data_IF_830122458631
#
_entry.id   IF_830122458631
#
_cell.length_a   1.000
_cell.length_b   1.000
_cell.length_c   1.000
_cell.angle_alpha   90.00
_cell.angle_beta   90.00
_cell.angle_gamma   90.00
#
_symmetry.space_group_name_H-M   'P 1'
#
loop_
_entity.id
_entity.type
_entity.pdbx_description
1 polymer ?
#
# COMPACT_ATOMS: atom_id res chain seq x y z
N UNK A 1 38.56 -21.83 2.34
CA UNK A 1 38.51 -20.73 3.72
C UNK A 1 37.62 -20.30 3.16
N UNK A 2 35.96 -20.19 3.44
CA UNK A 2 34.63 -19.66 3.48
C UNK A 2 34.82 -18.35 3.79
N UNK A 3 34.86 -17.29 3.52
CA UNK A 3 34.20 -16.50 4.54
C UNK A 3 33.09 -15.68 4.50
N UNK A 4 32.34 -16.02 5.81
CA UNK A 4 30.92 -15.32 6.22
C UNK A 4 30.54 -14.29 6.07
N UNK A 5 29.88 -13.47 5.12
CA UNK A 5 29.17 -12.24 4.96
C UNK A 5 28.20 -12.14 6.05
N UNK A 6 28.11 -11.13 6.85
CA UNK A 6 27.26 -10.58 7.79
C UNK A 6 26.12 -10.07 7.38
N UNK A 7 25.10 -9.97 6.98
CA UNK A 7 24.16 -9.10 6.29
C UNK A 7 23.42 -8.47 7.82
N UNK A 8 24.26 -7.41 7.84
CA UNK A 8 23.59 -6.15 9.43
C UNK A 8 22.53 -5.28 8.34
N UNK A 9 20.79 -6.32 9.23
CA UNK A 9 19.52 -5.60 9.02
C UNK A 9 19.64 -3.96 9.62
N UNK A 10 19.27 -3.00 9.04
CA UNK A 10 18.91 -1.84 9.71
C UNK A 10 17.81 -1.86 9.71
N UNK A 11 17.26 -1.39 11.30
CA UNK A 11 16.28 -1.46 12.02
C UNK A 11 16.16 0.07 11.95
N UNK A 12 15.27 0.84 11.35
CA UNK A 12 14.60 2.07 11.36
C UNK A 12 13.61 2.29 12.15
N UNK A 13 13.69 2.69 13.52
CA UNK A 13 13.28 2.81 14.57
C UNK A 13 12.73 4.54 13.92
N UNK A 14 11.88 4.99 14.27
CA UNK A 14 10.33 5.59 13.87
C UNK A 14 10.08 6.02 15.32
N UNK A 15 10.15 6.60 16.40
CA UNK A 15 10.11 7.35 17.69
C UNK A 15 9.39 8.64 17.78
N UNK A 16 7.47 8.53 17.63
CA UNK A 16 6.96 9.70 17.74
C UNK A 16 6.83 10.13 19.68
N UNK A 17 7.26 10.69 19.78
CA UNK A 17 6.70 11.18 21.11
C UNK A 17 5.44 12.41 21.24
N UNK A 18 4.16 11.44 21.62
CA UNK A 18 2.99 12.62 21.63
C UNK A 18 2.78 12.73 23.06
N UNK A 19 3.36 13.62 24.12
CA UNK A 19 2.80 13.94 25.79
C UNK A 19 1.39 14.04 25.43
N UNK A 20 0.63 13.78 26.64
CA UNK A 20 -0.51 14.21 27.41
C UNK A 20 -0.88 16.01 27.01
N UNK A 21 -2.44 16.05 27.18
CA UNK A 21 -2.44 16.85 28.00
C UNK A 21 -3.78 17.02 28.83
N UNK A 22 -4.00 16.69 30.25
CA UNK A 22 -4.77 16.00 31.03
C UNK A 22 -5.32 17.53 31.58
N UNK A 23 -6.84 17.03 31.57
CA UNK A 23 -7.38 18.77 32.81
C UNK A 23 -8.51 18.18 33.01
N UNK A 24 -8.53 17.96 34.56
CA UNK A 24 -10.17 17.66 35.08
C UNK A 24 -10.67 18.86 35.29
N UNK A 25 -12.30 18.53 35.61
CA UNK A 25 -13.17 18.58 36.85
C UNK A 25 -14.46 18.85 36.75
N UNK A 26 -14.81 17.61 37.63
CA UNK A 26 -15.64 17.95 39.01
C UNK A 26 -17.01 18.45 38.84
N UNK A 27 -17.84 17.16 39.16
CA UNK A 27 -18.72 17.93 40.87
C UNK A 27 -20.48 18.18 40.33
N UNK A 28 -20.96 17.21 41.22
CA UNK A 28 -22.18 17.77 41.29
C UNK A 28 -23.23 16.63 41.36
N UNK A 29 -23.68 15.58 42.07
CA UNK A 29 -24.46 15.39 43.30
C UNK A 29 -25.70 16.12 42.98
N UNK A 30 -26.93 14.77 42.88
CA UNK A 30 -27.60 14.33 43.98
C UNK A 30 -29.20 14.02 43.63
N UNK A 31 -29.56 12.95 44.18
CA UNK A 31 -30.47 12.55 44.66
C UNK A 31 -32.58 13.09 44.19
N UNK A 32 -32.45 11.36 44.03
CA UNK A 32 -33.99 10.68 44.67
C UNK A 32 -35.06 11.29 44.01
N UNK A 33 -36.50 10.31 43.88
CA UNK A 33 -36.59 9.47 44.91
C UNK A 33 -38.11 8.99 43.63
N UNK A 34 -38.44 7.47 43.97
CA UNK A 34 -39.97 7.13 44.28
C UNK A 34 -41.18 7.29 43.64
N UNK A 35 -41.43 6.19 43.03
CA UNK A 35 -42.48 5.65 43.15
C UNK A 35 -43.37 4.86 42.14
N UNK A 36 -43.53 3.60 42.28
CA UNK A 36 -44.50 2.71 42.38
C UNK A 36 -45.71 3.16 41.09
N UNK A 37 -46.00 2.56 40.26
CA UNK A 37 -47.58 2.09 39.74
C UNK A 37 -47.03 1.08 38.88
N UNK A 38 -48.02 -0.77 38.50
CA UNK A 38 -48.16 -1.12 37.65
C UNK A 38 -49.62 -1.40 38.01
N UNK A 39 -50.23 -2.03 36.85
CA UNK A 39 -50.44 -2.46 35.36
C UNK A 39 -52.01 -2.21 34.95
N UNK A 40 -52.34 -2.20 33.61
CA UNK A 40 -52.19 -3.39 33.09
C UNK A 40 -51.91 -3.81 31.36
N UNK A 41 -52.00 -5.16 31.19
CA UNK A 41 -52.18 -5.76 30.14
C UNK A 41 -52.71 -5.13 28.99
N UNK A 42 -52.35 -4.67 27.86
CA UNK A 42 -52.97 -5.30 26.15
C UNK A 42 -51.76 -5.71 25.20
N UNK A 43 -52.38 -7.14 25.21
CA UNK A 43 -51.76 -8.12 23.95
C UNK A 43 -51.85 -7.15 22.66
N UNK A 44 -50.78 -7.16 22.22
CA UNK A 44 -50.62 -6.37 20.37
C UNK A 44 -49.67 -7.46 20.23
N UNK A 45 -49.71 -8.47 19.52
CA UNK A 45 -48.85 -9.19 18.95
C UNK A 45 -48.34 -8.31 17.67
N UNK A 46 -46.92 -7.90 17.89
CA UNK A 46 -46.00 -7.06 16.90
C UNK A 46 -45.09 -7.88 16.85
N UNK A 47 -45.74 -8.46 15.21
CA UNK A 47 -44.62 -9.64 14.26
C UNK A 47 -43.31 -8.35 14.31
N UNK A 48 -42.19 -9.28 15.16
CA UNK A 48 -40.74 -8.77 14.86
C UNK A 48 -40.68 -8.59 13.23
N UNK A 49 -40.29 -7.50 12.65
CA UNK A 49 -39.71 -7.66 10.83
C UNK A 49 -38.10 -7.84 11.80
N UNK A 50 -37.83 -9.02 11.57
CA UNK A 50 -36.30 -8.94 12.05
C UNK A 50 -35.77 -8.71 10.55
N UNK A 51 -34.31 -7.25 10.89
CA UNK A 51 -33.70 -6.63 9.92
C UNK A 51 -33.27 -8.10 8.90
N UNK A 52 -33.89 -8.00 7.59
CA UNK A 52 -32.77 -8.66 6.90
C UNK A 52 -31.62 -7.81 6.42
N UNK A 53 -30.86 -8.12 7.47
CA UNK A 53 -29.44 -8.03 6.71
C UNK A 53 -29.23 -8.31 5.65
N UNK A 54 -29.17 -7.24 4.76
CA UNK A 54 -28.50 -6.88 3.63
C UNK A 54 -27.32 -8.02 3.23
N UNK A 55 -27.28 -8.60 2.20
CA UNK A 55 -26.31 -9.66 2.02
C UNK A 55 -25.09 -8.98 2.10
N UNK A 56 -24.28 -9.62 3.37
CA UNK A 56 -23.06 -8.51 2.78
C UNK A 56 -22.35 -9.50 2.06
N UNK A 57 -21.86 -8.34 0.93
CA UNK A 57 -21.07 -8.67 0.16
C UNK A 57 -19.79 -9.46 0.37
N UNK A 58 -20.14 -10.41 -0.22
CA UNK A 58 -18.76 -11.61 0.23
C UNK A 58 -17.73 -11.01 0.45
N UNK A 59 -16.74 -10.89 1.59
CA UNK A 59 -15.38 -9.98 1.45
C UNK A 59 -14.35 -10.85 0.62
N UNK A 60 -14.66 -11.30 -0.60
CA UNK A 60 -13.57 -11.82 -1.51
C UNK A 60 -13.01 -11.02 -2.63
N UNK A 61 -11.73 -10.94 -2.30
CA UNK A 61 -10.98 -9.94 -3.36
C UNK A 61 -11.66 -10.43 -4.52
N UNK A 62 -11.75 -9.63 -5.45
CA UNK A 62 -11.97 -9.14 -6.97
C UNK A 62 -10.72 -9.75 -7.49
N UNK A 63 -10.89 -11.19 -8.26
CA UNK A 63 -9.49 -11.53 -8.33
C UNK A 63 -8.51 -10.29 -9.83
N UNK A 64 -7.27 -9.94 -9.81
CA UNK A 64 -6.59 -9.16 -10.68
C UNK A 64 -5.41 -7.80 -9.55
N UNK A 65 -5.08 -7.33 -10.16
CA UNK A 65 -4.60 -6.36 -9.84
C UNK A 65 -4.85 -4.94 -8.92
N UNK A 66 -4.71 -5.16 -7.69
CA UNK A 66 -4.49 -4.00 -6.13
C UNK A 66 -3.17 -3.15 -6.31
N UNK A 67 -3.48 -1.79 -6.11
CA UNK A 67 -2.30 -0.59 -5.31
C UNK A 67 -3.21 -0.48 -3.90
N UNK A 68 -1.92 -0.65 -3.36
CA UNK A 68 -1.90 -0.50 -1.93
C UNK A 68 -1.00 1.13 -2.03
N UNK A 69 -1.73 1.85 -0.77
CA UNK A 69 -1.23 3.13 -0.06
C UNK A 69 -0.21 2.58 0.35
N UNK A 70 0.23 1.12 0.84
CA UNK A 70 2.11 1.08 1.42
C UNK A 70 2.85 0.65 0.31
N UNK A 71 2.34 1.14 -0.87
CA UNK A 71 3.57 1.15 -2.17
C UNK A 71 4.27 -0.39 -2.40
N UNK A 72 3.15 -1.14 -2.67
CA UNK A 72 3.03 -2.95 -3.40
C UNK A 72 1.41 -2.68 -4.43
N UNK A 73 2.19 -3.76 -5.33
CA UNK A 73 0.62 -4.55 -6.13
C UNK A 73 0.56 -5.54 -4.80
N UNK A 74 -0.74 -5.97 -4.82
CA UNK A 74 -1.23 -7.14 -4.57
C UNK A 74 -2.09 -7.97 -5.71
N UNK A 75 -1.75 -9.09 -6.50
CA UNK A 75 -2.30 -9.90 -7.31
C UNK A 75 -3.19 -10.79 -6.84
N UNK A 76 -4.42 -10.44 -7.03
CA UNK A 76 -5.04 -11.97 -6.12
C UNK A 76 -5.30 -12.38 -7.15
N UNK A 77 -5.16 -13.78 -6.92
CA UNK A 77 -5.44 -15.29 -8.26
C UNK A 77 -7.13 -15.29 -8.34
N UNK A 78 -7.16 -15.94 -9.52
CA UNK A 78 -8.90 -16.92 -9.72
C UNK A 78 -8.82 -17.73 -8.64
N UNK A 79 -10.11 -17.91 -8.40
CA UNK A 79 -10.45 -18.96 -7.01
C UNK A 79 -10.63 -18.56 -5.83
N UNK A 80 -9.68 -17.55 -5.60
CA UNK A 80 -10.02 -16.67 -3.74
C UNK A 80 -9.07 -17.33 -2.76
N UNK A 81 -8.00 -17.77 -3.30
CA UNK A 81 -7.12 -18.50 -2.20
C UNK A 81 -5.42 -17.96 -1.97
N UNK A 82 -5.25 -17.66 -3.08
CA UNK A 82 -3.67 -17.47 -3.16
C UNK A 82 -3.69 -16.11 -3.91
N UNK A 83 -2.09 -15.85 -3.90
CA UNK A 83 -1.87 -14.84 -4.79
C UNK A 83 -0.23 -14.07 -4.84
N UNK A 84 -0.02 -13.16 -4.79
CA UNK A 84 1.62 -12.40 -4.39
C UNK A 84 1.32 -10.75 -4.60
N UNK A 85 2.69 -10.31 -4.00
CA UNK A 85 2.80 -9.23 -3.87
C UNK A 85 4.19 -8.79 -4.68
N UNK A 86 4.11 -7.28 -5.30
CA UNK A 86 5.25 -6.82 -5.91
C UNK A 86 5.61 -5.24 -5.44
N UNK A 87 6.64 -4.80 -4.76
CA UNK A 87 7.11 -3.76 -4.06
C UNK A 87 7.19 -2.58 -5.22
N UNK A 88 6.78 -1.41 -5.10
CA UNK A 88 6.94 -0.13 -6.13
C UNK A 88 7.96 0.22 -6.12
N UNK A 89 9.49 -0.25 -5.18
CA UNK A 89 10.46 -0.02 -5.52
C UNK A 89 11.40 -0.65 -5.79
N UNK A 90 11.56 -1.98 -5.83
CA UNK A 90 12.10 -2.76 -6.68
C UNK A 90 11.53 -3.92 -7.14
N UNK A 91 10.30 -4.14 -6.98
CA UNK A 91 9.68 -4.97 -8.01
C UNK A 91 9.75 -6.24 -7.06
N UNK A 92 10.28 -6.35 -6.48
CA UNK A 92 10.34 -7.59 -5.09
C UNK A 92 9.08 -7.71 -4.58
N UNK A 93 8.40 -9.09 -4.18
CA UNK A 93 7.51 -9.43 -3.70
C UNK A 93 7.28 -10.91 -3.59
N UNK A 94 6.52 -11.51 -2.72
CA UNK A 94 5.85 -12.58 -2.42
C UNK A 94 4.92 -13.48 -2.35
N UNK A 95 5.11 -14.72 -2.99
CA UNK A 95 3.38 -15.24 -3.05
C UNK A 95 2.40 -15.17 -1.31
N UNK A 96 1.34 -15.24 -1.47
CA UNK A 96 0.59 -15.84 0.12
C UNK A 96 -0.82 -16.76 -0.85
N UNK A 97 -0.76 -17.55 0.86
CA UNK A 97 -2.01 -17.76 0.16
C UNK A 97 -2.79 -17.25 0.99
N UNK A 98 -4.56 -16.75 1.13
CA UNK A 98 -5.64 -16.34 2.15
C UNK A 98 -6.58 -17.07 2.35
N UNK A 99 -7.49 -16.86 3.55
CA UNK A 99 -8.61 -17.11 3.75
C UNK A 99 -9.84 -15.91 4.22
N UNK A 100 -10.95 -15.69 3.62
CA UNK A 100 -12.18 -14.92 4.53
C UNK A 100 -12.73 -15.81 4.97
N UNK A 101 -13.42 -15.40 6.30
CA UNK A 101 -14.70 -15.60 6.76
C UNK A 101 -15.21 -14.21 7.65
N UNK A 102 -16.68 -14.20 6.79
CA UNK A 102 -17.20 -12.59 6.88
C UNK A 102 -16.17 -11.42 6.71
N UNK A 103 -16.11 -11.04 7.96
CA UNK A 103 -15.00 -9.68 7.52
C UNK A 103 -13.46 -10.08 7.80
N UNK A 104 -13.58 -11.40 7.96
CA UNK A 104 -12.13 -11.58 8.97
C UNK A 104 -11.37 -12.18 8.21
N UNK A 105 -9.76 -12.15 7.68
CA UNK A 105 -9.35 -12.73 6.88
C UNK A 105 -7.60 -12.96 7.26
N UNK A 106 -7.39 -13.79 6.84
CA UNK A 106 -5.88 -14.25 7.47
C UNK A 106 -4.85 -14.58 5.91
N UNK A 107 -3.88 -14.01 6.36
CA UNK A 107 -3.07 -14.11 4.98
C UNK A 107 -2.09 -15.03 5.64
N UNK A 108 -1.35 -15.73 4.63
CA UNK A 108 0.17 -16.63 5.17
C UNK A 108 1.22 -16.15 4.12
N UNK A 109 2.20 -15.29 4.32
CA UNK A 109 3.01 -14.70 3.53
C UNK A 109 4.59 -15.30 3.06
N UNK A 110 4.75 -15.86 2.01
CA UNK A 110 5.40 -16.80 1.73
C UNK A 110 6.06 -18.24 2.37
N UNK A 111 6.21 -18.19 3.84
CA UNK A 111 6.27 -19.22 4.10
C UNK A 111 4.92 -19.31 5.11
N UNK A 112 4.28 -20.69 5.35
CA UNK A 112 3.22 -21.17 6.12
C UNK A 112 3.31 -20.75 7.51
N UNK A 113 4.24 -20.35 8.42
CA UNK A 113 3.98 -19.57 9.38
C UNK A 113 4.11 -18.79 9.58
N UNK A 114 4.15 -18.11 8.57
CA UNK A 114 4.18 -16.56 8.66
C UNK A 114 2.70 -15.71 8.30
N UNK A 115 2.01 -15.80 9.21
CA UNK A 115 0.50 -15.49 9.21
C UNK A 115 0.05 -14.11 9.78
N UNK A 116 -0.63 -13.13 9.28
CA UNK A 116 -0.75 -11.91 9.48
C UNK A 116 -2.70 -12.22 9.69
N UNK A 117 -3.28 -11.71 10.43
CA UNK A 117 -4.84 -11.28 10.42
C UNK A 117 -5.55 -10.15 9.91
N UNK A 118 -6.42 -9.81 9.42
CA UNK A 118 -6.84 -8.21 9.53
C UNK A 118 -7.99 -8.31 9.20
N UNK A 119 -9.11 -7.00 9.71
CA UNK A 119 -10.15 -6.90 9.33
C UNK A 119 -10.41 -6.45 7.71
N UNK A 120 -11.23 -6.77 6.82
CA UNK A 120 -11.24 -6.13 5.69
C UNK A 120 -12.86 -5.62 5.76
N UNK A 121 -12.60 -3.95 5.32
CA UNK A 121 -13.87 -3.35 4.95
C UNK A 121 -13.73 -2.90 3.63
N UNK A 122 -15.09 -2.64 3.09
CA UNK A 122 -15.16 -1.94 1.39
C UNK A 122 -15.83 -0.59 1.32
N UNK A 123 -15.87 0.42 0.65
CA UNK A 123 -16.28 1.63 0.31
C UNK A 123 -16.07 2.11 -0.99
N UNK A 124 -16.73 1.57 -2.06
CA UNK A 124 -16.95 2.09 -3.19
C UNK A 124 -15.92 1.12 -3.73
N UNK A 125 -14.60 1.88 -4.71
CA UNK A 125 -13.76 0.72 -5.43
C UNK A 125 -12.37 0.60 -4.32
N UNK A 126 -12.33 0.75 -2.94
CA UNK A 126 -11.60 0.86 -2.28
C UNK A 126 -11.47 -0.40 -1.19
N UNK A 127 -10.55 -1.06 -0.80
CA UNK A 127 -10.66 -2.16 0.14
C UNK A 127 -9.36 -1.52 1.43
N UNK A 128 -9.93 -1.62 2.94
CA UNK A 128 -9.15 -1.80 3.61
C UNK A 128 -9.31 -2.72 4.41
N UNK A 129 -7.82 -2.72 5.02
CA UNK A 129 -7.06 -3.62 5.85
C UNK A 129 -6.99 -3.11 6.92
N UNK A 130 -7.42 -3.26 7.95
CA UNK A 130 -6.79 -3.20 9.46
C UNK A 130 -6.26 -4.06 9.70
N UNK A 131 -5.12 -4.62 10.11
CA UNK A 131 -4.57 -6.00 10.32
C UNK A 131 -3.94 -5.62 11.79
N UNK A 132 -3.91 -7.10 12.29
CA UNK A 132 -3.94 -7.34 13.75
C UNK A 132 -2.99 -6.10 14.57
N UNK A 133 -1.92 -6.03 13.99
CA UNK A 133 -0.52 -5.09 14.79
C UNK A 133 -0.57 -3.51 14.61
N UNK A 134 -2.37 -3.90 14.32
CA UNK A 134 -2.79 -1.59 14.07
C UNK A 134 -2.10 -1.02 12.97
N UNK A 135 -1.60 -1.63 11.93
CA UNK A 135 -1.70 -0.71 10.64
C UNK A 135 -2.77 -1.01 10.32
N UNK A 136 -3.16 -0.08 9.40
CA UNK A 136 -4.68 0.03 8.28
C UNK A 136 -3.43 0.63 6.92
N UNK A 137 -4.45 -0.61 5.51
CA UNK A 137 -3.50 -0.27 4.51
C UNK A 137 -4.91 0.08 3.25
N UNK A 138 -4.77 0.45 2.55
CA UNK A 138 -6.24 0.46 1.34
C UNK A 138 -5.43 0.29 0.15
N UNK A 139 -6.11 -0.91 -0.41
CA UNK A 139 -6.29 -1.47 -1.65
C UNK A 139 -7.05 -0.57 -2.51
N UNK A 140 -6.62 -0.41 -3.81
CA UNK A 140 -7.44 0.39 -4.90
C UNK A 140 -7.15 -0.80 -6.06
N UNK A 141 -8.58 -1.27 -6.88
CA UNK A 141 -8.52 -1.88 -7.77
C UNK A 141 -7.80 -1.73 -8.92
N UNK A 142 -7.02 -2.06 -9.48
CA UNK A 142 -6.08 -1.29 -10.71
C UNK A 142 -6.77 -1.98 -12.31
N UNK A 143 -6.92 -3.61 -12.20
CA UNK A 143 -6.92 -3.93 -13.44
C UNK A 143 -7.39 -5.30 -13.23
N UNK A 144 -8.03 -6.28 -14.21
CA UNK A 144 -8.70 -7.60 -14.16
C UNK A 144 -7.38 -8.36 -14.37
N UNK A 145 -6.19 -7.71 -14.86
CA UNK A 145 -4.78 -8.65 -14.81
C UNK A 145 -4.25 -9.04 -13.61
N UNK A 146 -3.59 -10.53 -13.94
CA UNK A 146 -3.35 -10.78 -12.55
C UNK A 146 -1.90 -10.78 -13.07
N UNK A 147 -0.69 -11.37 -12.09
CA UNK A 147 0.59 -11.34 -12.07
C UNK A 147 1.27 -11.29 -12.86
N UNK A 148 0.84 -12.96 -14.28
CA UNK A 148 1.77 -13.03 -15.00
C UNK A 148 1.57 -12.40 -16.50
N UNK A 149 0.19 -11.28 -16.28
CA UNK A 149 -0.37 -10.36 -17.81
C UNK A 149 -0.01 -9.01 -17.07
N UNK A 150 0.22 -8.31 -15.93
CA UNK A 150 0.36 -7.05 -15.45
C UNK A 150 1.78 -6.75 -15.28
N UNK A 151 2.26 -5.79 -16.05
CA UNK A 151 3.31 -5.38 -16.48
C UNK A 151 3.43 -3.66 -15.67
N UNK A 152 4.49 -3.68 -15.23
CA UNK A 152 5.10 -2.46 -14.42
C UNK A 152 6.52 -2.09 -14.28
N UNK A 153 6.66 -1.62 -14.06
CA UNK A 153 8.24 -0.64 -13.85
C UNK A 153 8.32 -0.67 -12.31
N UNK A 154 9.60 -0.82 -11.71
CA UNK A 154 9.67 -0.54 -10.28
C UNK A 154 10.76 0.94 -10.37
N UNK A 155 10.73 1.59 -9.17
CA UNK A 155 11.97 2.41 -9.02
C UNK A 155 12.79 2.45 -9.26
N UNK A 156 13.23 1.17 -9.11
CA UNK A 156 14.98 0.73 -9.64
C UNK A 156 15.13 0.79 -11.38
N UNK A 157 14.02 0.11 -11.61
CA UNK A 157 14.15 -0.47 -12.93
C UNK A 157 13.99 1.29 -13.57
N UNK A 158 13.18 1.88 -13.48
CA UNK A 158 12.66 3.23 -14.21
C UNK A 158 14.48 4.18 -13.80
N UNK A 159 15.13 3.69 -12.31
CA UNK A 159 16.16 4.99 -12.39
C UNK A 159 17.30 4.40 -13.34
N UNK A 160 17.34 3.12 -13.67
CA UNK A 160 18.19 2.49 -14.21
C UNK A 160 17.77 2.62 -16.02
N UNK A 161 16.59 3.32 -16.22
CA UNK A 161 16.34 3.42 -17.89
C UNK A 161 16.56 4.91 -18.08
N UNK A 162 16.22 5.43 -17.06
CA UNK A 162 16.51 6.98 -17.01
C UNK A 162 17.98 7.76 -17.09
N UNK A 163 18.79 6.72 -16.22
CA UNK A 163 20.16 6.63 -16.56
C UNK A 163 21.20 6.45 -17.78
N UNK A 164 20.46 5.27 -18.41
CA UNK A 164 20.78 4.98 -19.42
C UNK A 164 19.94 5.31 -20.31
N UNK A 165 19.05 5.75 -20.54
CA UNK A 165 18.55 6.94 -21.67
C UNK A 165 19.47 8.17 -21.80
N UNK A 166 19.66 8.68 -20.99
CA UNK A 166 20.32 10.52 -20.60
C UNK A 166 21.84 9.91 -21.15
N UNK A 167 22.71 8.87 -21.32
CA UNK A 167 24.01 8.44 -21.59
C UNK A 167 23.80 7.91 -22.87
N UNK A 168 22.83 7.59 -23.04
CA UNK A 168 22.84 7.40 -24.74
C UNK A 168 22.66 8.49 -25.59
N UNK A 169 22.03 9.48 -24.77
CA UNK A 169 21.71 10.93 -25.54
C UNK A 169 22.35 11.98 -25.27
N UNK A 170 23.56 11.96 -24.34
CA UNK A 170 24.26 12.99 -23.93
C UNK A 170 26.11 12.37 -24.27
N UNK A 171 26.78 13.51 -24.54
CA UNK A 171 28.31 13.14 -24.51
C UNK A 171 28.81 11.88 -23.30
N UNK A 172 29.81 11.64 -24.21
CA UNK A 172 30.47 10.58 -23.53
C UNK A 172 31.70 11.46 -22.18
N UNK A 173 31.81 12.31 -22.00
CA UNK A 173 32.30 13.21 -21.03
C UNK A 173 31.69 13.53 -20.19
N UNK A 174 30.19 14.00 -20.42
CA UNK A 174 28.68 14.45 -19.47
C UNK A 174 28.36 13.57 -18.76
N UNK A 175 29.15 11.75 -19.10
CA UNK A 175 28.44 10.57 -18.82
C UNK A 175 29.18 9.78 -17.40
N UNK A 176 30.42 10.47 -16.95
CA UNK A 176 31.27 10.02 -15.84
C UNK A 176 30.85 10.19 -14.45
N UNK A 177 30.31 9.50 -13.35
CA UNK A 177 30.22 8.84 -12.19
C UNK A 177 28.45 9.33 -12.16
N UNK A 178 27.63 9.60 -13.08
CA UNK A 178 26.64 9.63 -12.57
C UNK A 178 25.69 8.35 -11.88
N UNK A 179 24.83 8.57 -11.73
CA UNK A 179 23.78 7.74 -10.46
C UNK A 179 22.31 8.40 -11.14
N UNK A 180 21.12 7.86 -10.62
CA UNK A 180 19.77 7.89 -10.50
C UNK A 180 19.29 7.14 -9.06
N UNK A 181 17.84 8.37 -9.30
CA UNK A 181 16.81 7.65 -8.02
C UNK A 181 15.70 7.96 -8.26
N UNK A 182 15.08 7.12 -8.09
CA UNK A 182 13.35 7.49 -8.56
C UNK A 182 12.14 7.70 -7.26
N UNK A 183 11.45 8.13 -7.55
CA UNK A 183 10.52 8.36 -6.66
C UNK A 183 8.87 8.44 -7.12
N UNK A 184 8.01 7.40 -6.53
CA UNK A 184 6.41 8.17 -6.68
C UNK A 184 6.18 9.05 -5.92
N UNK A 185 5.18 9.56 -6.75
CA UNK A 185 4.42 11.14 -6.16
C UNK A 185 2.89 10.32 -5.77
N UNK A 186 2.40 11.47 -5.50
CA UNK A 186 1.09 11.19 -4.97
C UNK A 186 -0.51 10.68 -6.35
N UNK A 187 0.14 11.56 -7.55
CA UNK A 187 -0.51 11.53 -8.83
C UNK A 187 -0.46 9.81 -8.71
N UNK A 188 0.54 9.02 -8.50
CA UNK A 188 1.35 7.55 -9.27
C UNK A 188 2.01 7.94 -10.56
N UNK A 189 2.78 9.12 -10.59
CA UNK A 189 3.80 9.31 -11.67
C UNK A 189 5.04 9.06 -10.67
N UNK A 190 6.04 9.05 -11.44
CA UNK A 190 7.55 9.08 -10.91
C UNK A 190 8.53 9.90 -11.27
N UNK A 191 8.98 10.29 -10.52
CA UNK A 191 9.77 11.27 -10.63
C UNK A 191 11.34 10.96 -10.60
N UNK A 192 12.37 11.13 -11.45
CA UNK A 192 13.56 10.21 -11.71
C UNK A 192 14.63 11.63 -11.80
N UNK A 193 15.46 11.24 -10.88
CA UNK A 193 16.56 12.36 -10.85
C UNK A 193 17.86 11.49 -11.55
N UNK A 194 18.54 12.24 -12.37
CA UNK A 194 19.84 11.24 -12.55
C UNK A 194 21.02 13.29 -12.39
N UNK A 195 21.79 12.35 -11.55
CA UNK A 195 23.02 13.10 -10.81
C UNK A 195 24.49 12.72 -10.75
N UNK A 196 25.35 13.98 -10.43
CA UNK A 196 26.50 13.10 -10.46
C UNK A 196 27.01 13.52 -8.27
N UNK A 197 27.04 12.15 -7.78
CA UNK A 197 27.12 12.37 -6.00
C UNK A 197 28.67 12.97 -5.98
N UNK A 198 28.76 14.64 -5.56
CA UNK A 198 30.09 15.33 -5.34
C UNK A 198 30.61 15.10 -4.04
N UNK A 199 29.59 14.18 -3.12
CA UNK A 199 30.11 14.27 -1.40
C UNK A 199 29.04 14.72 -0.76
N UNK A 200 29.16 16.45 -0.98
CA UNK A 200 28.96 17.14 -0.23
C UNK A 200 27.59 17.53 -0.55
N UNK A 201 27.22 17.26 -1.96
CA UNK A 201 25.76 17.60 -2.65
C UNK A 201 26.12 16.65 -3.82
N UNK A 202 24.75 16.67 -4.45
CA UNK A 202 24.26 16.23 -5.35
C UNK A 202 24.47 17.65 -6.81
N UNK A 203 24.78 16.95 -7.84
CA UNK A 203 24.82 18.13 -9.12
C UNK A 203 23.75 17.55 -10.02
N UNK A 204 22.78 17.59 -10.15
CA UNK A 204 21.56 17.08 -11.46
C UNK A 204 22.13 17.46 -12.54
N UNK A 205 21.73 16.14 -13.42
CA UNK A 205 21.91 16.44 -14.99
C UNK A 205 20.96 16.37 -15.69
N UNK A 206 19.90 15.48 -14.92
CA UNK A 206 18.23 15.50 -15.99
C UNK A 206 17.32 14.96 -14.57
N UNK A 207 16.45 15.92 -14.58
CA UNK A 207 14.80 14.78 -14.41
C UNK A 207 14.02 14.29 -15.11
N UNK A 208 13.20 13.38 -15.24
CA UNK A 208 12.12 12.88 -15.93
C UNK A 208 11.23 12.57 -14.75
N UNK A 209 9.55 12.77 -15.43
CA UNK A 209 8.60 12.47 -14.95
C UNK A 209 7.75 11.42 -15.94
N UNK A 210 7.68 10.34 -15.02
CA UNK A 210 6.97 8.98 -16.45
C UNK A 210 5.83 8.38 -15.74
N UNK A 211 5.06 7.67 -16.50
CA UNK A 211 4.20 6.55 -16.03
C UNK A 211 4.76 5.13 -15.84
N UNK A 212 4.48 4.70 -14.56
CA UNK A 212 5.29 3.73 -14.54
C UNK A 212 4.82 2.10 -15.16
N UNK A 213 3.81 2.37 -15.89
CA UNK A 213 3.68 1.11 -16.78
C UNK A 213 3.86 1.46 -18.46
N UNK A 214 4.12 2.55 -18.60
CA UNK A 214 4.79 2.82 -19.95
C UNK A 214 6.04 3.13 -20.05
N UNK A 215 6.68 3.81 -18.77
CA UNK A 215 8.04 4.49 -18.84
C UNK A 215 8.14 5.39 -20.23
N UNK A 216 7.27 6.17 -20.45
CA UNK A 216 7.26 6.88 -20.98
C UNK A 216 6.75 8.41 -20.04
N UNK A 217 6.59 9.62 -20.43
CA UNK A 217 6.29 10.82 -20.11
C UNK A 217 7.32 12.31 -20.48
N UNK A 218 7.87 12.98 -19.51
CA UNK A 218 8.56 14.29 -20.07
C UNK A 218 9.84 14.33 -19.16
N UNK A 219 10.56 15.20 -19.86
CA UNK A 219 12.05 15.98 -18.89
C UNK A 219 11.65 16.97 -18.25
N UNK A 220 12.74 17.60 -17.43
CA UNK A 220 12.56 18.31 -16.91
C UNK A 220 12.41 19.90 -17.97
N UNK A 221 12.31 19.70 -18.95
CA UNK A 221 11.76 20.58 -20.13
C UNK A 221 10.24 20.57 -20.67
N UNK A 222 9.71 20.09 -20.43
CA UNK A 222 8.79 19.59 -20.74
C UNK A 222 8.51 19.05 -22.16
N UNK A 223 9.62 18.19 -22.66
CA UNK A 223 9.86 17.25 -23.65
C UNK A 223 9.58 16.23 -23.68
N UNK A 224 8.54 15.08 -24.31
CA UNK A 224 8.27 14.16 -24.43
C UNK A 224 9.28 12.91 -24.42
N UNK A 225 9.28 12.24 -23.60
CA UNK A 225 10.51 11.45 -23.64
C UNK A 225 9.77 9.73 -23.48
N UNK A 226 10.82 8.27 -23.90
CA UNK A 226 10.30 7.22 -23.44
C UNK A 226 11.53 6.41 -23.47
N UNK A 227 11.36 6.06 -21.56
CA UNK A 227 12.39 5.28 -21.58
C UNK A 227 13.21 4.09 -21.60
N UNK A 228 11.73 3.44 -22.16
CA UNK A 228 12.23 1.95 -22.42
C UNK A 228 12.06 1.89 -24.19
N UNK A 229 12.54 2.86 -24.95
CA UNK A 229 12.91 3.11 -26.37
C UNK A 229 12.04 2.02 -27.34
#
# INVERSE_FOLDING_TARGET
MMKKRHIAGIACLAASLMELLAACNSSGSDSSSSASAQPPAASGSASAETPSASPTEDAAFTPGTWLSDGGQYYFFDEGGATGRTAGLEDGTGVGFTYSIAGTEAVFSMGAADNTSSCTVSRKGGTVTLDWADGATEHLTYVSEQGSDTFQFYSNQELADLALRFYQENNSAQDNQNLTSAAQTNEDGSVSIQVYENLGDHNSTAAWYTVDRLTAAGTDGSGQEVALAG
#
